data_IF_126317500134
#
_entry.id   IF_126317500134
#
_cell.length_a   1.000
_cell.length_b   1.000
_cell.length_c   1.000
_cell.angle_alpha   90.00
_cell.angle_beta   90.00
_cell.angle_gamma   90.00
#
_symmetry.space_group_name_H-M   'P 1'
#
loop_
_entity.id
_entity.type
_entity.pdbx_description
1 polymer ?
#
# COMPACT_ATOMS: atom_id res chain seq x y z
N UNK A 1 1.27 -21.40 8.71
CA UNK A 1 0.17 -20.64 7.78
C UNK A 1 0.72 -19.59 8.18
N UNK A 2 1.07 -18.65 6.60
CA UNK A 2 1.45 -17.99 6.43
C UNK A 2 1.04 -16.77 6.52
N UNK A 3 1.47 -15.39 6.95
CA UNK A 3 1.14 -13.81 6.97
C UNK A 3 1.18 -13.23 5.73
N UNK A 4 0.24 -12.52 5.57
CA UNK A 4 0.10 -11.56 4.42
C UNK A 4 1.00 -10.86 3.97
N UNK A 5 1.77 -10.20 2.76
CA UNK A 5 2.99 -9.23 3.10
C UNK A 5 3.19 -8.25 2.06
N UNK A 6 3.55 -7.45 1.76
CA UNK A 6 4.31 -6.44 1.07
C UNK A 6 5.81 -5.48 1.40
N UNK A 7 6.18 -5.20 1.04
CA UNK A 7 7.73 -4.36 1.49
C UNK A 7 7.81 -2.83 1.08
N UNK A 8 7.42 -2.59 -0.44
CA UNK A 8 7.43 -0.96 -0.37
C UNK A 8 5.97 -0.33 -0.86
N UNK A 9 5.80 0.45 -0.79
CA UNK A 9 4.15 1.41 -1.57
C UNK A 9 5.15 2.78 -1.93
N UNK A 10 5.20 2.63 -3.34
CA UNK A 10 5.76 4.11 -3.74
C UNK A 10 4.46 4.77 -4.28
N UNK A 11 3.47 5.79 -4.58
CA UNK A 11 2.66 6.75 -4.92
C UNK A 11 2.62 7.80 -5.83
N UNK A 12 2.34 7.47 -6.79
CA UNK A 12 2.50 8.14 -8.30
C UNK A 12 1.47 9.12 -8.31
N UNK A 13 1.55 10.13 -7.81
CA UNK A 13 0.30 11.40 -8.20
C UNK A 13 1.09 11.66 -8.94
N UNK A 14 -0.11 12.85 -10.14
CA UNK A 14 0.96 13.96 -10.58
C UNK A 14 0.18 14.91 -10.03
N UNK A 15 1.57 15.70 -9.66
CA UNK A 15 1.59 17.20 -9.79
C UNK A 15 0.88 18.08 -10.76
N UNK A 16 -0.40 18.36 -11.39
CA UNK A 16 -0.92 19.52 -11.85
C UNK A 16 0.33 20.68 -12.24
N UNK A 17 1.31 20.85 -11.74
CA UNK A 17 2.34 21.96 -11.69
C UNK A 17 3.77 21.91 -12.32
N UNK A 18 4.47 20.13 -12.57
CA UNK A 18 5.11 19.64 -12.95
C UNK A 18 4.86 18.22 -13.43
N UNK A 19 5.46 18.55 -14.95
CA UNK A 19 5.37 17.48 -16.04
C UNK A 19 6.17 15.91 -15.50
N UNK A 20 5.72 15.43 -14.29
CA UNK A 20 6.30 14.48 -13.60
C UNK A 20 5.13 13.83 -12.81
N UNK A 21 5.46 12.11 -12.50
CA UNK A 21 4.80 11.53 -11.34
C UNK A 21 5.97 11.69 -10.17
N UNK A 22 5.51 12.02 -9.11
CA UNK A 22 6.07 12.50 -8.10
C UNK A 22 5.49 11.22 -6.82
N UNK A 23 6.80 10.56 -5.82
CA UNK A 23 5.90 10.02 -4.61
C UNK A 23 5.60 10.56 -3.78
N UNK A 24 3.96 10.52 -3.20
CA UNK A 24 3.64 11.20 -2.66
C UNK A 24 3.54 10.61 -1.10
N UNK A 25 3.78 9.57 -0.73
CA UNK A 25 3.97 8.78 -0.12
C UNK A 25 5.14 8.76 0.87
N UNK A 26 6.24 8.71 0.42
CA UNK A 26 7.39 8.99 0.90
C UNK A 26 7.43 10.08 2.47
N UNK A 27 8.29 9.33 3.14
CA UNK A 27 7.98 9.53 4.44
C UNK A 27 6.49 10.06 5.27
N UNK A 28 5.57 9.89 4.56
CA UNK A 28 4.11 10.12 5.38
C UNK A 28 4.15 9.18 6.09
N UNK A 29 3.04 9.46 7.29
CA UNK A 29 2.47 8.04 8.45
C UNK A 29 1.72 6.95 7.97
N UNK A 30 2.01 6.15 8.66
CA UNK A 30 1.16 4.69 7.77
C UNK A 30 0.78 4.25 9.12
N UNK A 31 -0.05 3.62 8.60
CA UNK A 31 -0.56 2.51 9.89
C UNK A 31 -0.96 0.97 9.46
N UNK A 32 -1.22 0.01 9.81
CA UNK A 32 -1.31 -1.28 9.53
C UNK A 32 -2.33 -1.98 10.13
N UNK A 33 -3.04 -2.76 10.26
CA UNK A 33 -4.01 -3.67 11.23
C UNK A 33 -3.16 -3.99 12.71
N UNK A 34 -1.96 -4.43 12.54
CA UNK A 34 -1.32 -4.86 13.34
C UNK A 34 0.37 -4.78 12.83
N UNK A 35 1.42 -5.13 13.75
CA UNK A 35 3.13 -5.30 13.65
C UNK A 35 3.33 -7.00 14.23
N UNK A 36 3.87 -7.33 13.07
CA UNK A 36 5.06 -8.60 13.79
C UNK A 36 6.18 -8.21 13.71
N UNK A 37 6.68 -8.52 15.10
CA UNK A 37 7.90 -7.89 15.41
C UNK A 37 8.29 -6.37 15.81
N UNK A 38 9.42 -6.09 14.79
CA UNK A 38 9.77 -4.79 14.25
C UNK A 38 9.55 -4.10 12.81
N UNK A 39 8.37 -5.05 12.36
CA UNK A 39 8.09 -4.52 11.23
C UNK A 39 7.01 -3.72 10.82
N UNK A 40 7.23 -2.28 11.20
CA UNK A 40 6.01 -1.27 11.50
C UNK A 40 5.79 -0.87 9.70
N UNK A 41 4.82 -0.39 10.27
CA UNK A 41 3.82 -0.14 8.81
C UNK A 41 4.91 0.74 7.81
N UNK A 42 5.86 1.73 8.12
CA UNK A 42 6.56 3.05 7.68
C UNK A 42 7.55 2.50 6.60
N UNK A 43 7.85 1.37 6.87
CA UNK A 43 9.14 0.94 5.94
C UNK A 43 8.33 1.05 4.78
N UNK A 44 7.33 0.47 4.62
CA UNK A 44 6.48 0.46 2.95
C UNK A 44 6.68 2.00 2.48
N UNK A 45 7.24 3.16 2.76
CA UNK A 45 7.04 4.24 2.61
C UNK A 45 8.60 5.32 3.47
N UNK A 46 9.27 4.35 3.31
CA UNK A 46 11.19 4.68 4.02
C UNK A 46 11.95 5.34 3.05
N UNK A 47 11.65 5.14 1.45
CA UNK A 47 12.36 5.19 0.55
C UNK A 47 13.25 4.40 0.23
N UNK A 48 13.52 2.95 0.86
CA UNK A 48 14.10 2.02 0.58
C UNK A 48 13.70 1.28 -0.02
N UNK A 49 14.17 0.57 -0.95
CA UNK A 49 13.97 -0.45 -2.25
C UNK A 49 14.49 -1.57 -1.86
N UNK A 50 15.23 -1.90 -1.02
CA UNK A 50 15.36 -3.09 -0.37
C UNK A 50 13.93 -4.15 0.08
N UNK A 51 13.83 -5.13 -1.06
CA UNK A 51 12.13 -5.80 -0.92
C UNK A 51 12.87 -7.20 -0.29
N UNK A 52 14.21 -6.96 0.54
CA UNK A 52 14.05 -8.64 1.11
C UNK A 52 14.25 -8.41 2.67
N UNK A 53 12.55 -8.88 2.83
CA UNK A 53 12.12 -8.78 4.39
C UNK A 53 12.82 -9.43 5.81
N UNK A 54 14.22 -10.25 5.20
CA UNK A 54 15.00 -10.64 6.32
C UNK A 54 15.98 -9.54 6.33
N UNK A 55 16.32 -8.77 5.67
CA UNK A 55 16.98 -7.31 5.87
C UNK A 55 15.95 -6.19 6.82
N UNK A 56 14.88 -6.43 7.18
CA UNK A 56 13.93 -5.60 8.14
C UNK A 56 13.32 -4.26 7.58
N UNK A 57 13.25 -4.77 5.85
CA UNK A 57 12.87 -3.47 4.90
C UNK A 57 11.20 -3.84 4.51
N UNK A 58 10.90 -4.48 5.09
CA UNK A 58 9.25 -4.80 4.36
C UNK A 58 8.24 -4.73 5.60
N UNK A 59 8.03 -4.00 5.63
CA UNK A 59 6.20 -3.73 6.77
C UNK A 59 5.92 -5.72 6.83
N UNK A 60 5.53 -6.34 8.19
CA UNK A 60 4.96 -7.43 8.52
C UNK A 60 3.82 -6.90 9.01
N UNK A 61 2.57 -7.83 9.19
CA UNK A 61 1.82 -7.66 9.66
C UNK A 61 1.46 -9.26 10.14
N UNK A 62 0.90 -9.22 11.37
CA UNK A 62 0.03 -11.21 12.05
C UNK A 62 -0.79 -11.59 10.89
N UNK A 63 -1.31 -12.51 11.33
CA UNK A 63 -2.11 -13.37 10.06
C UNK A 63 -3.63 -12.58 11.10
N UNK A 64 -4.01 -11.62 9.66
CA UNK A 64 -5.86 -11.68 9.75
C UNK A 64 -6.47 -12.09 8.62
N UNK A 65 -7.53 -12.15 8.71
CA UNK A 65 -8.79 -12.28 7.62
C UNK A 65 -8.79 -11.50 6.41
N UNK A 66 -8.83 -10.27 7.39
CA UNK A 66 -8.69 -8.84 6.48
C UNK A 66 -7.75 -7.89 6.57
N UNK A 67 -6.43 -8.31 6.47
CA UNK A 67 -5.21 -7.43 6.52
C UNK A 67 -5.01 -6.05 5.52
N UNK A 68 -4.87 -5.15 6.39
CA UNK A 68 -4.99 -3.50 5.50
C UNK A 68 -3.58 -2.86 5.81
N UNK A 69 -3.46 -2.04 5.30
CA UNK A 69 -2.46 -1.01 5.53
C UNK A 69 -2.69 0.61 4.73
N UNK A 70 -2.89 1.67 5.42
CA UNK A 70 -2.87 2.61 5.26
C UNK A 70 -2.10 3.82 5.11
N UNK A 71 -1.48 4.70 4.18
CA UNK A 71 -0.53 5.58 4.17
C UNK A 71 -1.91 7.07 4.09
N UNK A 72 -1.66 8.23 5.60
CA UNK A 72 -2.22 8.82 5.18
C UNK A 72 -1.17 10.28 4.52
N UNK A 73 -1.56 10.98 3.06
CA UNK A 73 -0.50 11.66 2.55
C UNK A 73 -0.59 13.08 2.91
N UNK A 74 -0.90 13.71 3.80
CA UNK A 74 -1.06 14.81 4.86
C UNK A 74 -1.80 15.54 3.86
N UNK A 75 -2.27 15.42 3.01
CA UNK A 75 -2.74 16.43 1.79
C UNK A 75 -3.63 15.56 0.86
N UNK A 76 -4.44 17.06 0.04
CA UNK A 76 -5.24 15.95 -0.92
C UNK A 76 -3.70 15.94 -2.13
N UNK A 77 -4.12 14.34 -3.34
CA UNK A 77 -3.72 14.20 -4.10
C UNK A 77 -4.45 13.84 -5.21
N UNK A 78 -4.11 13.87 -6.35
CA UNK A 78 -4.75 12.85 -7.32
C UNK A 78 -4.12 12.06 -7.72
N UNK A 79 -4.85 10.69 -7.04
CA UNK A 79 -3.60 9.41 -6.94
C UNK A 79 -4.30 9.03 -8.77
N UNK A 80 -2.98 8.44 -9.70
CA UNK A 80 -2.96 8.23 -10.77
C UNK A 80 -2.62 6.34 -10.81
N UNK A 81 -1.55 6.85 -10.23
CA UNK A 81 -0.74 5.57 -10.52
C UNK A 81 -0.23 4.82 -9.02
N UNK A 82 -0.21 3.69 -8.33
CA UNK A 82 0.15 3.13 -7.60
C UNK A 82 1.17 2.02 -7.68
N UNK A 83 2.56 2.27 -6.97
CA UNK A 83 3.71 1.38 -7.25
C UNK A 83 4.23 0.44 -5.90
N UNK A 84 3.69 -0.85 -6.38
CA UNK A 84 4.19 -1.62 -5.06
C UNK A 84 5.40 -2.71 -5.25
N UNK A 85 6.62 -2.31 -4.25
CA UNK A 85 7.59 -3.68 -3.83
C UNK A 85 6.47 -4.71 -3.32
N UNK A 86 6.89 -5.63 -3.96
CA UNK A 86 6.31 -7.19 -3.08
C UNK A 86 7.46 -7.74 -2.67
N UNK A 87 7.57 -8.54 -1.36
CA UNK A 87 8.50 -9.06 -1.03
C UNK A 87 8.85 -10.17 -1.80
N UNK A 88 10.15 -9.96 -2.33
CA UNK A 88 11.35 -10.78 -2.81
C UNK A 88 11.71 -12.20 -2.55
N UNK A 89 12.23 -12.11 -1.17
CA UNK A 89 12.46 -13.97 -0.98
C UNK A 89 11.58 -15.17 -0.79
N UNK A 90 12.54 -16.16 -1.57
CA UNK A 90 11.72 -17.50 -1.94
C UNK A 90 10.37 -17.47 -2.20
N UNK A 91 9.13 -18.01 -2.05
CA UNK A 91 8.07 -18.39 -2.33
C UNK A 91 6.92 -16.91 -1.56
N UNK A 92 7.17 -16.32 -0.56
CA UNK A 92 6.17 -15.23 -0.37
C UNK A 92 5.93 -14.35 -1.07
N UNK A 93 6.50 -13.59 -2.05
CA UNK A 93 5.95 -13.22 -3.00
C UNK A 93 4.52 -13.77 -3.48
N UNK A 94 4.15 -14.61 -3.70
CA UNK A 94 3.21 -14.95 -4.05
C UNK A 94 1.37 -14.75 -2.63
N UNK A 95 2.19 -14.09 -1.88
CA UNK A 95 1.19 -14.26 -0.75
C UNK A 95 0.07 -12.84 -0.59
N UNK A 96 0.46 -11.78 -1.24
CA UNK A 96 0.06 -10.73 -2.06
C UNK A 96 -0.51 -10.85 -3.18
N UNK A 97 -1.68 -11.13 -2.78
CA UNK A 97 -2.83 -11.84 -3.69
C UNK A 97 -4.87 -11.35 -3.62
N UNK A 98 -5.13 -11.19 -4.14
CA UNK A 98 -6.56 -11.08 -3.97
C UNK A 98 -6.90 -9.39 -3.44
N UNK A 99 -6.30 -8.48 -3.85
CA UNK A 99 -6.23 -7.13 -3.19
C UNK A 99 -6.57 -5.84 -3.88
N UNK A 100 -7.24 -4.73 -2.95
CA UNK A 100 -8.01 -3.54 -3.42
C UNK A 100 -6.99 -2.52 -2.69
N UNK A 101 -6.39 -1.98 -3.93
CA UNK A 101 -5.77 -0.75 -3.19
C UNK A 101 -7.33 0.77 -3.75
N UNK A 102 -7.30 1.02 -2.64
CA UNK A 102 -8.78 2.26 -2.17
C UNK A 102 -8.17 3.53 -1.69
N UNK A 103 -8.91 4.68 -2.80
CA UNK A 103 -8.24 5.78 -1.99
C UNK A 103 -9.92 6.62 -1.57
N UNK A 104 -9.02 7.13 -0.55
CA UNK A 104 -10.42 7.85 1.06
C UNK A 104 -10.04 9.57 0.82
N UNK A 105 -10.86 10.02 0.88
CA UNK A 105 -10.71 11.86 1.12
C UNK A 105 -10.39 11.67 2.82
N UNK A 106 -11.10 11.54 3.60
CA UNK A 106 -11.02 11.28 4.99
C UNK A 106 -10.91 10.00 5.51
N UNK A 107 -9.96 10.01 6.41
CA UNK A 107 -9.40 8.78 7.49
C UNK A 107 -10.25 7.71 7.67
N UNK A 108 -10.07 6.51 6.75
CA UNK A 108 -11.14 5.41 6.98
C UNK A 108 -11.32 4.65 8.52
N UNK A 109 -10.11 4.82 9.27
CA UNK A 109 -10.51 4.12 10.42
C UNK A 109 -11.76 5.23 11.31
N UNK A 110 -12.20 6.04 10.48
CA UNK A 110 -12.84 6.66 11.80
C UNK A 110 -14.51 6.42 11.17
N UNK A 111 -14.32 5.64 10.17
CA UNK A 111 -15.87 5.59 9.59
C UNK A 111 -15.88 3.92 10.27
N UNK A 112 -17.99 4.43 9.91
CA UNK A 112 -18.43 3.25 10.33
C UNK A 112 -17.58 1.68 9.73
N UNK A 113 -18.04 0.49 10.36
CA UNK A 113 -17.60 -0.85 9.74
C UNK A 113 -16.20 -0.86 9.46
N UNK A 114 -15.41 -0.11 9.66
CA UNK A 114 -13.88 0.06 8.58
C UNK A 114 -13.40 -1.58 9.81
N UNK A 115 -12.81 -2.28 9.14
CA UNK A 115 -11.78 -2.37 7.75
C UNK A 115 -12.87 -2.33 6.95
N UNK A 116 -14.62 -3.12 6.58
CA UNK A 116 -15.23 -3.56 5.97
C UNK A 116 -15.77 -2.72 5.06
N UNK A 117 -15.28 -1.60 4.82
CA UNK A 117 -15.63 -0.38 3.77
C UNK A 117 -15.22 -0.50 2.52
N UNK A 118 -15.27 0.15 1.49
CA UNK A 118 -14.50 0.41 0.31
C UNK A 118 -14.83 1.73 0.00
N UNK A 119 -13.20 2.45 -0.44
CA UNK A 119 -12.91 3.65 -0.78
C UNK A 119 -13.34 3.78 -2.27
N UNK A 120 -12.64 4.68 -2.56
CA UNK A 120 -13.07 4.73 -4.07
C UNK A 120 -11.62 3.61 -4.75
N UNK A 121 -12.06 2.63 -5.58
CA UNK A 121 -11.20 1.63 -5.64
C UNK A 121 -10.43 2.01 -6.86
N UNK A 122 -9.12 2.12 -6.84
CA UNK A 122 -8.16 2.51 -7.89
C UNK A 122 -7.85 1.66 -8.47
N UNK A 123 -7.70 0.14 -8.21
CA UNK A 123 -7.38 -0.79 -8.84
C UNK A 123 -7.56 -2.07 -7.85
N UNK A 124 -8.14 -3.39 -8.55
CA UNK A 124 -8.34 -4.48 -7.99
C UNK A 124 -7.40 -5.45 -8.23
N UNK A 125 -6.37 -6.22 -7.59
CA UNK A 125 -5.35 -7.56 -7.98
C UNK A 125 -6.36 -8.87 -7.97
N UNK A 126 -6.86 -10.19 -8.83
CA UNK A 126 -7.21 -11.00 -7.94
C UNK A 126 -5.84 -11.64 -8.05
N UNK A 127 -4.88 -12.02 -8.95
CA UNK A 127 -3.51 -12.87 -8.80
C UNK A 127 -2.57 -12.39 -7.98
N UNK A 128 -1.64 -13.38 -7.45
CA UNK A 128 -0.20 -13.19 -6.93
C UNK A 128 0.38 -12.64 -8.28
N UNK A 129 1.46 -11.13 -7.68
CA UNK A 129 1.90 -10.25 -8.89
C UNK A 129 3.18 -11.22 -9.10
N UNK A 130 3.86 -12.26 -7.78
CA UNK A 130 5.04 -12.33 -8.01
C UNK A 130 6.17 -11.64 -7.78
N UNK A 131 7.34 -12.25 -7.26
CA UNK A 131 8.65 -11.31 -6.37
C UNK A 131 8.82 -10.18 -7.60
N UNK A 132 8.65 -9.11 -6.82
CA UNK A 132 9.03 -7.68 -7.88
C UNK A 132 8.56 -6.66 -7.41
N UNK A 133 8.62 -5.48 -8.49
CA UNK A 133 8.36 -4.12 -8.19
C UNK A 133 6.72 -3.55 -9.56
N UNK A 134 5.83 -3.63 -9.19
CA UNK A 134 4.42 -3.74 -10.16
C UNK A 134 3.81 -2.11 -9.34
N UNK A 135 3.55 -1.71 -11.07
CA UNK A 135 2.68 -0.54 -10.98
C UNK A 135 0.93 -0.74 -11.71
N UNK A 136 0.23 -0.38 -10.84
CA UNK A 136 -1.17 -0.35 -10.67
C UNK A 136 -1.83 1.19 -11.08
N UNK A 137 -2.06 1.05 -12.55
CA UNK A 137 -2.67 2.44 -13.04
C UNK A 137 -4.21 2.55 -12.59
N UNK A 138 -4.53 3.67 -11.63
CA UNK A 138 -5.97 3.68 -11.52
C UNK A 138 -6.97 4.11 -13.03
N UNK A 139 -8.09 3.29 -12.77
CA UNK A 139 -9.09 3.37 -13.97
C UNK A 139 -9.41 5.13 -14.44
N UNK A 140 -9.18 5.52 -13.71
CA UNK A 140 -9.39 7.33 -13.55
C UNK A 140 -8.84 7.98 -12.96
N UNK A 141 -8.05 9.22 -12.37
CA UNK A 141 -7.29 10.20 -11.87
C UNK A 141 -8.43 10.27 -10.68
N UNK A 142 -7.95 9.64 -9.05
CA UNK A 142 -8.99 9.87 -7.97
C UNK A 142 -8.16 10.82 -7.02
N UNK A 143 -9.43 11.99 -6.42
CA UNK A 143 -8.51 12.53 -5.26
C UNK A 143 -9.16 11.82 -4.39
N UNK A 144 -7.62 11.93 -3.21
CA UNK A 144 -7.90 12.02 -1.96
C UNK A 144 -6.75 12.04 -0.94
N UNK A 145 -5.95 11.61 0.08
CA UNK A 145 -5.94 11.56 0.97
C UNK A 145 -5.11 10.63 1.97
N UNK A 146 -5.79 9.84 1.65
CA UNK A 146 -5.69 8.71 2.35
C UNK A 146 -5.75 7.26 1.52
N UNK A 147 -4.88 6.36 0.83
CA UNK A 147 -4.51 5.59 0.07
C UNK A 147 -4.10 4.21 1.39
N UNK A 148 -4.85 3.20 0.41
CA UNK A 148 -4.94 1.52 1.60
C UNK A 148 -5.01 0.48 0.66
N UNK A 149 -4.43 -0.39 1.40
CA UNK A 149 -4.13 -1.59 0.20
C UNK A 149 -4.75 -2.73 1.78
N UNK A 150 -5.70 -3.08 0.73
CA UNK A 150 -6.93 -4.19 2.01
C UNK A 150 -6.85 -5.80 0.99
N UNK A 151 -6.61 -7.05 1.91
CA UNK A 151 -6.62 -8.25 0.97
C UNK A 151 -7.69 -8.93 1.64
#
# INVERSE_FOLDING_TARGET
MPQRMFCVLQMTSAVTCIVGLYNAALFKPTVQIDTYITEEAYKAVDGNNDSNAFHGYCQITNQHKVPWWIVDLRGQFTVEQVRIANRQDNWFGMRLQNFDIDVFEQDPRQLPNFPDISGHVCYHQTSAPGPGTFTYNCTAPIVGRYVRLVL
#
